data_IF_722925652419
#
_entry.id   IF_722925652419
#
_cell.length_a   1.000
_cell.length_b   1.000
_cell.length_c   1.000
_cell.angle_alpha   90.00
_cell.angle_beta   90.00
_cell.angle_gamma   90.00
#
_symmetry.space_group_name_H-M   'P 1'
#
loop_
_entity.id
_entity.type
_entity.pdbx_description
1 polymer ?
#
# COMPACT_ATOMS: atom_id res chain seq x y z
N UNK A 1 5.02 14.37 16.79
CA UNK A 1 5.64 15.65 16.55
C UNK A 1 3.77 16.27 15.90
N UNK A 2 3.64 15.16 15.08
CA UNK A 2 2.26 15.75 14.02
C UNK A 2 0.47 16.22 14.92
N UNK A 3 0.79 15.79 15.61
CA UNK A 3 -0.53 15.99 17.19
C UNK A 3 -0.27 17.69 17.33
N UNK A 4 1.12 17.92 18.00
CA UNK A 4 0.83 19.37 17.96
C UNK A 4 0.75 20.68 17.22
N UNK A 5 1.00 19.82 16.01
CA UNK A 5 1.06 20.60 14.75
C UNK A 5 -0.33 21.09 14.47
N UNK A 6 -0.87 19.89 14.54
CA UNK A 6 -2.70 20.06 14.31
C UNK A 6 -3.31 21.03 15.09
N UNK A 7 -3.39 20.81 16.25
CA UNK A 7 -3.75 21.38 17.27
C UNK A 7 -3.48 23.21 17.48
N UNK A 8 -1.74 23.44 17.29
CA UNK A 8 -1.74 24.72 16.83
C UNK A 8 -2.53 25.09 15.81
N UNK A 9 -2.56 24.72 14.78
CA UNK A 9 -3.14 25.12 13.65
C UNK A 9 -4.98 25.02 13.42
N UNK A 10 -5.35 24.32 14.43
CA UNK A 10 -6.78 24.54 14.79
C UNK A 10 -6.84 25.78 15.98
N UNK A 11 -6.13 25.84 17.11
CA UNK A 11 -5.97 27.17 17.98
C UNK A 11 -6.16 28.07 17.18
N UNK A 12 -5.32 28.51 16.00
CA UNK A 12 -5.75 29.57 14.68
C UNK A 12 -6.47 29.51 14.00
N UNK A 13 -7.18 28.42 13.86
CA UNK A 13 -8.76 28.62 13.51
C UNK A 13 -8.87 27.72 11.65
N UNK A 14 -7.81 27.60 11.13
CA UNK A 14 -7.19 26.84 9.54
C UNK A 14 -8.35 25.85 9.31
N UNK A 15 -8.70 24.77 10.24
CA UNK A 15 -9.73 23.82 10.20
C UNK A 15 -10.92 24.45 9.53
N UNK A 16 -11.52 25.77 10.03
CA UNK A 16 -12.48 26.77 9.44
C UNK A 16 -12.41 27.04 8.20
N UNK A 17 -13.41 27.22 7.18
CA UNK A 17 -13.13 27.44 5.93
C UNK A 17 -13.24 29.55 6.14
N UNK A 18 -11.70 29.73 5.36
CA UNK A 18 -11.60 31.21 5.17
C UNK A 18 -12.79 31.95 4.90
N UNK A 19 -13.90 31.51 4.39
CA UNK A 19 -15.05 32.15 3.94
C UNK A 19 -16.04 32.72 4.99
N UNK A 20 -15.82 31.69 5.90
CA UNK A 20 -16.77 31.63 7.57
C UNK A 20 -16.51 33.24 8.12
N UNK A 21 -14.81 33.67 7.86
CA UNK A 21 -14.14 35.03 8.30
C UNK A 21 -13.87 36.05 7.27
N UNK A 22 -14.10 37.13 7.36
CA UNK A 22 -14.26 38.65 6.91
C UNK A 22 -12.61 38.91 6.29
N UNK A 23 -12.03 37.43 5.68
CA UNK A 23 -10.74 37.28 4.97
C UNK A 23 -11.09 37.79 3.25
N UNK A 24 -9.62 38.04 2.90
CA UNK A 24 -9.44 38.13 1.57
C UNK A 24 -9.55 36.53 0.70
N UNK A 25 -10.53 36.58 -0.42
CA UNK A 25 -10.13 35.54 -1.40
C UNK A 25 -8.36 34.86 -1.40
N UNK A 26 -7.76 35.71 -1.44
CA UNK A 26 -6.74 34.65 -1.26
C UNK A 26 -6.25 34.34 0.03
N UNK A 27 -6.71 35.19 0.89
CA UNK A 27 -6.30 34.54 2.59
C UNK A 27 -6.68 33.16 3.00
N UNK A 28 -8.36 33.23 2.27
CA UNK A 28 -8.92 32.30 2.64
C UNK A 28 -7.91 30.96 1.69
N UNK A 29 -7.80 30.92 0.49
CA UNK A 29 -7.08 30.20 -0.03
C UNK A 29 -5.67 29.51 0.53
N UNK A 30 -4.49 30.62 1.00
CA UNK A 30 -3.89 30.37 1.48
C UNK A 30 -4.00 29.44 2.71
N UNK A 31 -5.10 29.48 3.61
CA UNK A 31 -5.47 28.77 5.15
C UNK A 31 -6.38 27.79 4.37
N UNK A 32 -6.63 27.35 2.97
CA UNK A 32 -6.89 26.00 2.62
C UNK A 32 -5.50 25.16 2.70
N UNK A 33 -4.92 25.97 1.46
CA UNK A 33 -4.01 25.36 0.99
C UNK A 33 -2.73 24.88 2.61
N UNK A 34 -2.64 25.09 3.62
CA UNK A 34 -2.08 25.29 4.91
C UNK A 34 -2.73 24.07 5.46
N UNK A 35 -4.13 24.24 5.45
CA UNK A 35 -4.77 23.32 6.15
C UNK A 35 -4.88 21.80 5.86
N UNK A 36 -5.04 21.64 4.11
CA UNK A 36 -4.82 20.41 3.75
C UNK A 36 -3.69 20.08 3.72
N UNK A 37 -2.23 20.96 3.72
CA UNK A 37 -0.94 19.78 3.76
C UNK A 37 -0.66 19.36 5.19
N UNK A 38 -0.93 20.12 6.21
CA UNK A 38 -0.43 19.52 7.56
C UNK A 38 -1.83 18.32 7.61
N UNK A 39 -2.79 18.18 6.67
CA UNK A 39 -3.66 17.00 7.19
C UNK A 39 -3.35 15.90 6.15
N UNK A 40 -2.90 15.97 5.31
CA UNK A 40 -2.45 15.16 4.48
C UNK A 40 -0.96 14.72 4.93
N UNK A 41 -0.37 15.06 5.45
CA UNK A 41 0.78 14.68 6.46
C UNK A 41 0.60 14.26 7.70
N UNK A 42 -0.26 14.25 7.94
CA UNK A 42 -0.77 13.43 8.95
C UNK A 42 -1.47 12.15 8.99
N UNK A 43 -1.81 12.18 7.81
CA UNK A 43 -2.45 11.16 7.20
C UNK A 43 -1.60 9.72 6.67
N UNK A 44 -0.37 10.43 6.39
CA UNK A 44 0.32 9.86 5.64
C UNK A 44 1.24 8.93 6.53
N UNK A 45 1.47 10.29 8.04
CA UNK A 45 2.38 9.49 8.92
C UNK A 45 1.38 8.29 9.81
N UNK A 46 0.33 8.84 9.55
CA UNK A 46 -1.02 7.50 10.47
C UNK A 46 -0.86 6.26 9.59
N UNK A 47 -1.28 6.13 8.35
CA UNK A 47 -0.70 5.48 7.52
C UNK A 47 0.38 4.25 7.47
N UNK A 48 1.51 5.06 7.63
CA UNK A 48 2.57 4.54 8.00
C UNK A 48 2.56 3.77 9.34
N UNK A 49 2.12 3.77 10.28
CA UNK A 49 1.94 3.32 11.34
C UNK A 49 0.78 2.39 11.57
N UNK A 50 -0.61 2.21 10.37
CA UNK A 50 -1.12 1.50 10.01
C UNK A 50 -2.26 2.27 11.34
N UNK A 51 -2.05 3.52 11.53
CA UNK A 51 -3.50 4.12 12.61
C UNK A 51 -4.23 3.94 11.66
N UNK A 52 -5.70 3.98 12.45
CA UNK A 52 -6.78 4.32 11.78
C UNK A 52 -6.92 6.22 12.52
N UNK A 53 -6.84 6.90 10.66
CA UNK A 53 -6.48 8.03 11.01
C UNK A 53 -8.21 8.81 11.33
N UNK A 54 -8.10 9.56 12.63
CA UNK A 54 -9.35 9.78 12.66
C UNK A 54 -9.75 11.35 12.18
N UNK A 55 -10.50 11.54 10.71
CA UNK A 55 -11.07 11.72 10.00
C UNK A 55 -10.96 13.47 9.78
N UNK A 56 -10.71 13.70 8.22
CA UNK A 56 -10.58 14.82 7.51
C UNK A 56 -11.95 15.81 7.52
N UNK A 57 -12.73 15.20 8.12
CA UNK A 57 -14.16 15.44 8.37
C UNK A 57 -15.07 15.68 9.57
N UNK A 58 -14.95 15.02 10.46
CA UNK A 58 -15.61 14.91 11.64
C UNK A 58 -15.46 16.61 12.31
N UNK A 59 -14.58 17.62 11.57
CA UNK A 59 -14.62 18.83 12.57
C UNK A 59 -13.95 19.78 11.82
N UNK A 60 -13.65 19.47 10.50
CA UNK A 60 -13.22 20.78 9.47
C UNK A 60 -14.38 20.50 8.55
N UNK A 61 -14.61 21.80 8.60
CA UNK A 61 -15.28 22.51 7.21
C UNK A 61 -14.51 23.18 6.01
N UNK A 62 -13.42 23.17 5.70
CA UNK A 62 -12.35 23.53 5.15
C UNK A 62 -12.46 23.18 3.89
N UNK A 63 -12.85 23.64 2.59
CA UNK A 63 -12.95 22.84 1.24
C UNK A 63 -11.70 23.15 1.06
N UNK A 64 -11.46 22.05 0.07
CA UNK A 64 -10.26 21.52 -1.01
C UNK A 64 -9.81 23.00 -1.76
N UNK A 65 -8.50 22.75 -1.67
CA UNK A 65 -7.50 23.97 -2.43
C UNK A 65 -8.26 24.34 -3.78
N UNK A 66 -8.03 25.46 -4.50
CA UNK A 66 -8.45 25.75 -5.64
C UNK A 66 -7.34 25.27 -6.72
N UNK A 67 -7.77 24.72 -7.95
CA UNK A 67 -7.12 23.87 -9.11
C UNK A 67 -6.63 25.46 -9.35
N UNK A 68 -5.90 25.49 -9.78
CA UNK A 68 -4.75 26.83 -10.18
C UNK A 68 -3.28 26.94 -9.70
N UNK A 69 -2.94 27.95 -10.62
CA UNK A 69 -1.66 28.16 -10.39
C UNK A 69 -1.02 29.35 -9.08
N UNK A 70 0.00 28.86 -8.50
CA UNK A 70 0.71 30.27 -7.79
C UNK A 70 0.23 31.54 -8.51
N UNK A 71 0.86 31.71 -9.65
CA UNK A 71 0.91 32.60 -10.26
C UNK A 71 -0.27 33.05 -10.79
N UNK A 72 -1.68 32.66 -10.58
CA UNK A 72 -2.88 32.98 -11.02
C UNK A 72 -4.00 33.61 -9.56
N UNK A 73 -2.74 33.77 -7.88
CA UNK A 73 -3.15 34.04 -6.87
C UNK A 73 -2.46 35.13 -6.02
N UNK A 74 -3.28 36.77 -6.05
CA UNK A 74 -2.59 37.42 -5.57
C UNK A 74 -3.35 38.70 -4.46
N UNK A 75 -2.81 38.93 -3.34
CA UNK A 75 -3.14 39.66 -2.79
C UNK A 75 -4.39 40.61 -2.80
N UNK A 76 -4.66 41.33 -3.96
CA UNK A 76 -5.52 41.78 -4.88
C UNK A 76 -6.31 41.62 -5.14
N UNK A 77 -7.09 40.28 -5.51
CA UNK A 77 -8.00 39.83 -6.38
C UNK A 77 -9.17 39.95 -5.37
N UNK A 78 -10.09 40.22 -5.67
CA UNK A 78 -11.37 40.25 -4.62
C UNK A 78 -12.50 39.41 -5.13
N UNK A 79 -11.87 38.50 -6.23
CA UNK A 79 -12.52 37.17 -7.18
C UNK A 79 -11.71 36.34 -7.34
N UNK A 80 -11.93 34.99 -6.94
CA UNK A 80 -10.97 33.81 -7.27
C UNK A 80 -11.49 33.63 -8.98
N UNK A 81 -10.25 33.13 -9.32
CA UNK A 81 -10.25 32.58 -10.76
C UNK A 81 -10.99 31.20 -10.29
N UNK A 82 -11.64 30.74 -11.77
CA UNK A 82 -12.08 29.68 -12.07
C UNK A 82 -11.47 28.68 -12.15
N UNK A 83 -11.71 26.91 -11.59
CA UNK A 83 -10.83 26.09 -12.01
C UNK A 83 -10.53 25.96 -13.31
N UNK A 84 -9.43 25.20 -13.70
CA UNK A 84 -8.63 24.82 -15.20
C UNK A 84 -8.86 23.75 -15.21
N UNK A 85 -8.89 23.78 -16.53
CA UNK A 85 -9.07 22.58 -17.43
C UNK A 85 -7.34 21.82 -17.90
N UNK A 86 -6.84 22.08 -17.38
CA UNK A 86 -5.06 21.97 -18.01
C UNK A 86 -4.27 21.31 -16.63
N UNK A 87 -3.48 20.86 -16.65
CA UNK A 87 -2.30 20.38 -15.67
C UNK A 87 -1.85 22.34 -14.59
N UNK A 88 -1.56 21.98 -13.09
CA UNK A 88 -1.64 23.57 -12.38
C UNK A 88 -0.29 22.96 -11.45
N UNK A 89 0.32 23.64 -10.62
CA UNK A 89 0.91 23.31 -9.62
C UNK A 89 0.04 22.45 -8.25
N UNK A 90 -1.35 22.69 -8.35
CA UNK A 90 -2.04 22.16 -7.65
C UNK A 90 -2.13 20.88 -8.07
N UNK A 91 -2.24 20.44 -9.33
CA UNK A 91 -2.85 19.35 -9.74
C UNK A 91 -2.32 17.75 -8.73
N UNK A 92 -1.06 17.37 -8.73
CA UNK A 92 0.01 16.49 -7.60
C UNK A 92 -1.36 16.63 -6.41
N UNK A 93 -1.21 17.74 -5.63
CA UNK A 93 -1.77 17.56 -4.48
C UNK A 93 -3.27 17.22 -4.47
N UNK A 94 -4.03 17.83 -5.18
CA UNK A 94 -5.39 17.29 -5.73
C UNK A 94 -6.07 15.67 -5.55
N UNK A 95 -4.89 15.56 -6.72
CA UNK A 95 -4.73 14.28 -6.81
C UNK A 95 -4.67 13.25 -5.80
N UNK A 96 -3.86 13.52 -4.87
CA UNK A 96 -3.54 12.22 -3.43
C UNK A 96 -4.61 12.98 -2.05
N UNK A 97 -5.21 14.51 -2.26
CA UNK A 97 -6.18 14.65 -1.73
C UNK A 97 -7.08 13.94 -1.61
N UNK A 98 -7.95 14.39 -2.92
CA UNK A 98 -9.54 13.55 -3.50
C UNK A 98 -9.13 12.04 -3.15
N UNK A 99 -8.50 11.28 -3.36
CA UNK A 99 -7.81 9.41 -2.97
C UNK A 99 -8.42 9.63 -1.40
N UNK A 100 -6.91 10.83 -0.67
CA UNK A 100 -7.36 10.51 0.50
C UNK A 100 -8.67 10.85 1.21
N UNK A 101 -9.70 11.76 0.53
CA UNK A 101 -11.03 11.79 1.06
C UNK A 101 -11.85 10.72 1.12
N UNK A 102 -11.58 10.05 -0.01
CA UNK A 102 -12.52 8.73 -0.62
C UNK A 102 -12.09 7.84 0.22
N UNK A 103 -10.96 7.42 0.45
CA UNK A 103 -10.29 6.74 1.16
C UNK A 103 -10.69 6.14 2.74
N UNK A 104 -10.70 7.80 3.00
CA UNK A 104 -11.47 7.89 4.56
C UNK A 104 -12.95 7.92 4.68
N UNK A 105 -13.93 7.62 3.87
CA UNK A 105 -15.15 7.66 3.80
C UNK A 105 -15.29 6.43 3.55
N UNK A 106 -14.65 5.39 3.09
CA UNK A 106 -14.84 4.27 3.12
C UNK A 106 -14.37 3.50 4.49
N UNK A 107 -12.82 3.71 5.02
CA UNK A 107 -12.49 3.18 6.12
C UNK A 107 -13.70 3.24 7.45
N UNK A 108 -14.51 4.87 7.25
CA UNK A 108 -15.45 4.79 8.54
C UNK A 108 -16.75 4.30 8.41
N UNK A 109 -16.99 3.77 7.03
CA UNK A 109 -18.42 3.59 6.55
C UNK A 109 -18.12 1.57 6.70
N UNK A 110 -16.78 1.27 6.71
CA UNK A 110 -16.60 -0.03 7.41
C UNK A 110 -17.43 -0.59 8.95
N UNK A 111 -17.58 0.66 9.65
CA UNK A 111 -18.79 0.44 10.90
C UNK A 111 -20.46 0.33 10.52
N UNK A 112 -20.84 0.63 9.18
CA UNK A 112 -21.43 0.85 8.63
C UNK A 112 -22.19 -0.34 8.23
N UNK A 113 -21.93 -1.30 7.92
CA UNK A 113 -22.18 -2.50 7.05
C UNK A 113 -22.41 -2.41 5.94
N UNK A 114 -21.45 -1.03 5.33
CA UNK A 114 -21.47 -1.14 3.67
C UNK A 114 -21.16 -2.10 2.55
N UNK A 115 -21.85 -2.16 1.47
CA UNK A 115 -21.66 -3.09 0.89
C UNK A 115 -20.25 -3.53 -0.39
N UNK A 116 -19.43 -4.09 0.07
CA UNK A 116 -17.93 -4.23 -0.60
C UNK A 116 -18.71 -3.92 -2.12
N UNK A 117 -19.52 -4.34 -2.65
CA UNK A 117 -19.98 -3.83 -4.16
C UNK A 117 -20.03 -2.15 -4.66
N UNK A 118 -20.27 -1.67 -3.10
CA UNK A 118 -20.10 -0.16 -2.98
C UNK A 118 -19.42 0.59 -3.29
N UNK A 119 -18.36 -0.25 -2.10
CA UNK A 119 -16.93 0.44 -2.03
C UNK A 119 -16.22 0.52 -2.91
N UNK A 120 -16.27 -1.13 -4.03
CA UNK A 120 -15.89 -0.94 -5.18
C UNK A 120 -16.16 0.21 -6.71
N UNK A 121 -17.51 0.27 -6.20
CA UNK A 121 -18.43 1.01 -7.33
C UNK A 121 -17.45 2.84 -6.68
N UNK A 122 -17.22 3.14 -5.74
CA UNK A 122 -16.44 4.21 -4.77
C UNK A 122 -15.14 4.78 -5.53
N UNK A 123 -14.54 3.57 -5.72
CA UNK A 123 -12.80 3.48 -6.40
C UNK A 123 -13.23 3.48 -7.81
N UNK A 124 -13.94 3.01 -8.56
CA UNK A 124 -14.08 2.91 -10.03
C UNK A 124 -14.77 4.42 -10.29
N UNK A 125 -15.64 4.96 -10.00
CA UNK A 125 -16.16 6.23 -9.92
C UNK A 125 -15.11 7.86 -9.88
N UNK A 126 -14.02 7.40 -8.78
CA UNK A 126 -13.19 8.30 -8.04
C UNK A 126 -12.20 8.23 -9.43
N UNK A 127 -11.63 6.82 -10.00
CA UNK A 127 -10.65 6.43 -10.88
C UNK A 127 -11.38 7.47 -12.46
N UNK A 128 -12.56 7.14 -12.20
CA UNK A 128 -13.12 8.11 -13.92
C UNK A 128 -12.85 9.58 -13.83
N UNK A 129 -13.08 9.70 -12.57
CA UNK A 129 -13.23 11.04 -12.45
C UNK A 129 -12.05 11.92 -12.28
N UNK A 130 -10.97 11.40 -11.89
CA UNK A 130 -9.54 11.48 -11.16
C UNK A 130 -8.94 11.55 -12.78
N UNK A 131 -9.13 11.01 -13.92
CA UNK A 131 -8.43 10.66 -15.12
C UNK A 131 -9.09 11.79 -16.14
N UNK A 132 -10.35 11.68 -15.80
CA UNK A 132 -11.29 12.92 -16.65
C UNK A 132 -10.59 14.12 -16.22
N UNK A 133 -10.74 14.86 -14.84
CA UNK A 133 -10.65 15.84 -14.53
C UNK A 133 -9.26 16.33 -14.47
N UNK A 134 -8.25 15.25 -13.96
CA UNK A 134 -6.68 15.79 -13.84
C UNK A 134 -5.54 14.62 -15.01
N UNK A 135 -5.68 13.69 -15.02
CA UNK A 135 -4.55 12.40 -15.86
C UNK A 135 -4.46 12.97 -17.15
N UNK A 136 -5.94 13.21 -17.46
CA UNK A 136 -5.83 13.84 -18.80
C UNK A 136 -5.03 14.94 -19.35
N UNK A 137 -5.13 15.83 -18.54
CA UNK A 137 -4.00 16.76 -18.91
C UNK A 137 -2.47 16.60 -18.19
N UNK A 138 -2.13 15.39 -17.98
CA UNK A 138 -0.70 14.78 -17.62
C UNK A 138 0.33 14.57 -19.17
N UNK A 139 1.09 14.94 -18.99
CA UNK A 139 2.44 14.43 -19.85
C UNK A 139 3.37 13.73 -19.21
N UNK A 140 3.31 12.39 -19.28
CA UNK A 140 4.56 11.64 -18.38
C UNK A 140 5.54 11.67 -19.04
N UNK A 141 6.22 12.70 -20.19
CA UNK A 141 7.51 13.11 -20.39
C UNK A 141 7.95 14.18 -19.34
N UNK A 142 7.19 15.39 -18.75
CA UNK A 142 7.11 16.09 -17.67
C UNK A 142 7.18 15.35 -16.59
N UNK A 143 8.49 15.45 -15.40
CA UNK A 143 8.34 14.88 -14.20
C UNK A 143 8.15 14.66 -13.37
N UNK A 144 7.52 15.97 -12.71
CA UNK A 144 6.38 16.23 -11.76
C UNK A 144 5.18 15.37 -11.79
N UNK A 145 4.57 15.42 -13.59
CA UNK A 145 3.38 15.37 -13.96
C UNK A 145 3.29 13.49 -14.38
N UNK A 146 4.54 12.80 -14.32
CA UNK A 146 4.90 11.96 -14.49
C UNK A 146 4.66 11.19 -13.26
N UNK A 147 5.11 11.81 -11.99
CA UNK A 147 5.03 11.76 -10.71
C UNK A 147 3.60 11.63 -10.30
N UNK A 148 2.83 12.28 -10.50
CA UNK A 148 1.89 12.26 -10.42
C UNK A 148 0.84 11.32 -11.28
N UNK A 149 0.90 10.88 -12.07
CA UNK A 149 0.69 9.69 -13.30
C UNK A 149 0.65 8.79 -11.86
N UNK A 150 1.79 7.95 -12.04
CA UNK A 150 2.31 7.55 -11.08
C UNK A 150 1.75 6.69 -9.76
N UNK A 151 1.80 7.84 -8.47
CA UNK A 151 1.53 8.10 -7.81
C UNK A 151 0.23 7.86 -7.55
N UNK A 152 -0.82 8.41 -8.02
CA UNK A 152 -2.19 8.41 -8.00
C UNK A 152 -2.88 6.90 -8.75
N UNK A 153 -1.76 6.51 -9.27
CA UNK A 153 -2.52 4.77 -9.53
C UNK A 153 -1.84 4.09 -8.62
N UNK A 154 -0.79 4.33 -8.22
CA UNK A 154 -0.23 3.41 -6.83
C UNK A 154 -1.02 3.69 -5.58
N UNK A 155 -1.73 4.62 -5.51
CA UNK A 155 -2.87 4.92 -4.05
C UNK A 155 -4.01 4.50 -4.71
N UNK A 156 -4.80 4.17 -6.00
CA UNK A 156 -5.99 4.08 -6.41
C UNK A 156 -5.80 2.40 -6.41
N UNK A 157 -4.92 1.52 -6.78
CA UNK A 157 -4.27 0.26 -6.48
C UNK A 157 -4.36 -0.33 -4.90
N UNK A 158 -3.91 0.70 -4.36
CA UNK A 158 -3.73 0.12 -2.54
C UNK A 158 -4.92 0.32 -2.10
N UNK A 159 -5.92 1.35 -3.01
CA UNK A 159 -7.40 1.69 -2.31
C UNK A 159 -7.77 0.11 -2.92
N UNK A 160 -8.00 -0.23 -4.20
CA UNK A 160 -8.79 -1.86 -4.48
C UNK A 160 -8.10 -2.76 -3.77
N UNK A 161 -6.87 -2.61 -3.10
CA UNK A 161 -6.38 -3.62 -2.20
C UNK A 161 -6.89 -3.72 -0.93
N UNK A 162 -6.78 -2.60 -0.28
CA UNK A 162 -7.75 -2.24 1.12
C UNK A 162 -9.30 -3.25 0.46
N UNK A 163 -10.11 -2.49 -0.16
CA UNK A 163 -11.48 -3.44 -0.59
C UNK A 163 -11.60 -4.79 -0.20
N UNK A 164 -10.76 -5.25 -1.73
CA UNK A 164 -10.49 -6.22 -1.63
C UNK A 164 -10.21 -7.21 0.30
N UNK A 165 -9.42 -6.87 0.56
CA UNK A 165 -8.93 -7.31 1.97
C UNK A 165 -10.29 -7.15 2.61
N UNK A 166 -11.01 -6.05 2.69
CA UNK A 166 -12.15 -6.13 3.42
C UNK A 166 -13.11 -7.00 2.88
N UNK A 167 -13.44 -7.59 1.81
CA UNK A 167 -13.71 -8.83 1.14
C UNK A 167 -14.20 -9.88 1.63
N UNK A 168 -12.78 -10.55 1.72
CA UNK A 168 -12.20 -11.58 2.70
C UNK A 168 -12.79 -12.09 3.78
N UNK A 169 -13.20 -10.72 4.53
CA UNK A 169 -13.95 -11.16 5.94
C UNK A 169 -15.42 -10.87 6.03
N UNK A 170 -16.12 -11.02 5.03
CA UNK A 170 -17.26 -11.26 4.81
C UNK A 170 -17.54 -13.15 4.40
N UNK A 171 -18.55 -13.53 5.20
CA UNK A 171 -19.07 -15.02 5.19
C UNK A 171 -19.82 -15.16 3.32
N UNK A 172 -18.52 -15.71 3.13
CA UNK A 172 -18.76 -16.10 1.34
C UNK A 172 -18.63 -17.04 0.64
N UNK A 173 -18.92 -17.84 -0.21
CA UNK A 173 -18.59 -18.65 -0.74
C UNK A 173 -17.22 -19.50 -0.81
N UNK A 174 -16.78 -20.62 -1.06
CA UNK A 174 -14.90 -20.78 -1.26
C UNK A 174 -14.60 -20.10 -2.57
N UNK A 175 -15.59 -20.03 -3.47
CA UNK A 175 -15.06 -20.03 -5.10
C UNK A 175 -14.82 -17.95 -4.61
N UNK A 176 -16.00 -17.84 -4.03
CA UNK A 176 -15.79 -16.13 -3.64
C UNK A 176 -14.69 -15.64 -3.15
N UNK A 177 -14.30 -16.13 -2.46
CA UNK A 177 -13.10 -16.11 -1.12
C UNK A 177 -11.66 -15.97 -2.42
N UNK A 178 -11.68 -17.21 -3.18
CA UNK A 178 -10.29 -17.10 -3.68
C UNK A 178 -10.03 -16.03 -5.01
N UNK A 179 -11.79 -15.92 -5.86
CA UNK A 179 -11.22 -14.90 -6.45
C UNK A 179 -11.10 -13.79 -5.94
N UNK A 180 -11.59 -12.94 -4.66
CA UNK A 180 -11.00 -11.77 -3.74
C UNK A 180 -9.68 -11.87 -3.17
N UNK A 181 -8.81 -13.58 -3.01
CA UNK A 181 -7.94 -13.13 -2.66
C UNK A 181 -6.81 -13.18 -4.10
N UNK A 182 -7.26 -13.62 -5.29
CA UNK A 182 -6.45 -13.36 -6.86
C UNK A 182 -6.92 -11.58 -6.93
N UNK A 183 -7.68 -11.06 -6.74
CA UNK A 183 -7.84 -9.29 -6.38
C UNK A 183 -7.14 -9.13 -6.01
N UNK A 184 -7.19 -9.22 -4.68
CA UNK A 184 -5.97 -8.80 -3.98
C UNK A 184 -4.47 -8.67 -4.08
N UNK A 185 -4.32 -9.72 -4.49
CA UNK A 185 -2.75 -10.14 -5.02
C UNK A 185 -2.47 -9.72 -6.19
N UNK A 186 -3.74 -9.05 -7.13
CA UNK A 186 -2.89 -8.05 -8.48
C UNK A 186 -2.85 -6.85 -8.18
N UNK A 187 -4.02 -6.51 -6.99
CA UNK A 187 -4.02 -4.74 -6.69
C UNK A 187 -2.73 -4.68 -5.78
N UNK A 188 -1.99 -5.86 -5.14
CA UNK A 188 -1.21 -5.32 -4.03
C UNK A 188 0.48 -5.64 -5.05
N UNK A 189 0.66 -6.12 -6.15
CA UNK A 189 1.23 -6.25 -6.91
C UNK A 189 1.24 -4.97 -7.76
N UNK A 190 0.03 -4.30 -8.21
CA UNK A 190 0.51 -3.28 -9.40
C UNK A 190 0.34 -1.91 -8.08
N UNK A 191 0.38 -2.30 -6.67
CA UNK A 191 0.35 -1.29 -6.30
C UNK A 191 2.15 -1.05 -5.64
N UNK A 192 2.73 -2.21 -5.74
CA UNK A 192 4.34 -2.29 -5.55
C UNK A 192 4.95 -2.21 -7.19
N UNK A 193 4.33 -2.51 -7.60
CA UNK A 193 5.40 -2.50 -9.24
C UNK A 193 5.46 -0.54 -9.64
N UNK A 194 4.16 0.19 -9.34
CA UNK A 194 3.83 1.46 -9.58
C UNK A 194 5.06 2.07 -8.43
N UNK A 195 4.79 2.02 -7.38
CA UNK A 195 5.79 2.86 -6.60
C UNK A 195 7.24 2.24 -6.64
N UNK A 196 7.51 1.13 -6.96
CA UNK A 196 8.65 0.73 -8.06
C UNK A 196 9.44 1.79 -8.94
N UNK A 197 8.75 1.68 -9.54
CA UNK A 197 8.94 2.38 -11.20
C UNK A 197 9.20 3.89 -10.56
N UNK A 198 8.45 4.70 -9.23
CA UNK A 198 8.61 5.87 -9.09
C UNK A 198 9.83 5.91 -8.66
N UNK A 199 10.87 5.10 -8.17
CA UNK A 199 12.06 4.76 -7.39
C UNK A 199 13.43 4.69 -8.52
N UNK A 200 12.76 3.74 -9.61
CA UNK A 200 13.60 2.92 -11.12
C UNK A 200 13.50 4.11 -11.93
N UNK A 201 12.78 4.79 -12.46
CA UNK A 201 13.08 5.13 -13.37
C UNK A 201 14.04 6.46 -13.39
N UNK A 202 14.14 6.70 -14.53
CA UNK A 202 15.71 8.14 -14.68
C UNK A 202 14.89 8.97 -14.74
N UNK A 203 14.03 9.44 -15.33
CA UNK A 203 13.21 10.97 -15.25
C UNK A 203 13.15 11.39 -13.82
N UNK A 204 12.60 10.53 -12.87
CA UNK A 204 12.22 10.59 -11.67
C UNK A 204 13.66 10.67 -10.49
N UNK A 205 14.66 10.10 -10.95
CA UNK A 205 15.76 10.03 -10.21
C UNK A 205 15.51 11.45 -9.03
N UNK A 206 15.37 12.67 -9.09
CA UNK A 206 15.34 14.13 -8.50
C UNK A 206 13.90 13.62 -7.45
N UNK A 207 13.06 12.92 -7.77
CA UNK A 207 12.13 13.09 -6.48
C UNK A 207 12.30 11.20 -5.81
N UNK A 208 13.27 10.43 -6.01
CA UNK A 208 13.33 9.51 -5.37
C UNK A 208 13.47 9.37 -3.37
N UNK A 209 13.80 10.71 -3.41
CA UNK A 209 13.99 10.58 -1.84
C UNK A 209 12.55 10.95 -1.22
N UNK A 210 11.46 11.88 -1.77
CA UNK A 210 10.39 11.61 -1.61
C UNK A 210 9.67 10.15 -1.63
N UNK A 211 9.69 9.52 -2.55
CA UNK A 211 9.29 8.07 -2.04
C UNK A 211 10.08 7.49 -1.16
N UNK A 212 10.98 7.52 -1.60
CA UNK A 212 11.97 6.16 -0.23
C UNK A 212 11.12 6.45 0.96
N UNK A 213 10.66 7.28 1.11
CA UNK A 213 10.15 7.43 2.47
C UNK A 213 8.34 7.03 2.25
N UNK A 214 8.18 6.87 1.23
CA UNK A 214 6.73 6.26 0.63
C UNK A 214 6.65 4.40 0.88
N UNK A 215 7.05 3.40 1.40
CA UNK A 215 7.17 2.43 1.89
C UNK A 215 5.78 2.12 1.58
N UNK A 216 5.49 0.83 0.74
CA UNK A 216 4.47 -0.01 0.63
C UNK A 216 4.29 -1.14 1.41
N UNK A 217 4.84 -1.08 2.97
CA UNK A 217 5.21 -2.25 3.70
C UNK A 217 3.94 -3.68 3.68
N UNK A 218 2.28 -3.03 3.89
CA UNK A 218 1.49 -3.75 4.06
C UNK A 218 1.18 -4.64 2.65
N UNK A 219 1.51 -4.00 1.55
CA UNK A 219 1.25 -4.61 0.68
C UNK A 219 2.36 -5.77 0.16
N UNK A 220 3.66 -5.48 0.38
CA UNK A 220 4.74 -6.01 0.85
C UNK A 220 4.89 -7.39 1.58
N UNK A 221 3.90 -7.24 2.58
CA UNK A 221 3.77 -8.29 3.55
C UNK A 221 2.44 -9.26 2.78
N UNK A 222 1.55 -8.25 2.05
CA UNK A 222 0.49 -9.53 1.73
C UNK A 222 0.89 -10.35 0.93
N UNK A 223 1.89 -10.17 -0.30
CA UNK A 223 2.08 -10.54 -1.12
C UNK A 223 2.83 -11.76 -0.52
N UNK A 224 4.05 -11.50 0.74
CA UNK A 224 5.04 -12.26 0.98
C UNK A 224 4.21 -13.45 1.75
N UNK A 225 3.24 -13.02 2.22
CA UNK A 225 2.13 -14.15 3.31
C UNK A 225 1.47 -14.84 2.48
N UNK A 226 1.07 -14.15 1.07
CA UNK A 226 0.07 -15.09 -0.05
C UNK A 226 1.33 -16.19 -0.36
N UNK A 227 2.54 -16.06 -0.54
CA UNK A 227 3.61 -16.68 -1.46
C UNK A 227 3.42 -18.08 -0.31
N UNK A 228 3.88 -17.44 1.16
CA UNK A 228 3.91 -18.46 2.04
C UNK A 228 2.74 -19.68 1.75
N UNK A 229 1.50 -19.40 1.97
CA UNK A 229 0.19 -19.73 1.60
C UNK A 229 0.25 -20.59 0.50
N UNK A 230 0.26 -20.03 -0.98
CA UNK A 230 0.12 -20.44 -2.13
C UNK A 230 1.25 -20.45 -2.70
N UNK A 231 2.42 -20.90 -2.50
CA UNK A 231 3.52 -21.19 -3.59
C UNK A 231 3.77 -21.36 -4.48
N UNK A 232 2.19 -21.87 -5.13
CA UNK A 232 1.98 -22.14 -6.68
C UNK A 232 1.03 -21.24 -7.04
N UNK A 233 1.00 -20.71 -8.27
CA UNK A 233 -0.78 -20.11 -9.04
C UNK A 233 0.11 -19.45 -9.99
N UNK A 234 -0.71 -18.67 -10.86
CA UNK A 234 -0.50 -17.99 -11.98
C UNK A 234 -0.11 -16.72 -11.95
N UNK A 235 0.47 -15.95 -10.77
CA UNK A 235 0.70 -14.80 -10.42
C UNK A 235 2.33 -14.72 -9.81
N UNK A 236 2.57 -15.71 -9.45
CA UNK A 236 3.28 -16.26 -8.35
C UNK A 236 4.97 -15.69 -8.95
N UNK A 237 5.30 -15.58 -10.15
CA UNK A 237 6.33 -15.29 -10.84
C UNK A 237 6.19 -13.65 -11.16
N UNK A 238 5.55 -13.14 -11.32
CA UNK A 238 4.68 -11.65 -11.21
C UNK A 238 5.32 -11.40 -9.68
N UNK A 239 4.87 -12.11 -8.82
CA UNK A 239 4.81 -11.32 -7.35
C UNK A 239 6.04 -11.81 -7.34
N UNK A 240 7.42 -12.65 -7.47
CA UNK A 240 8.82 -13.16 -7.03
C UNK A 240 9.33 -11.67 -7.52
N UNK A 241 9.03 -11.66 -8.80
CA UNK A 241 9.86 -10.29 -9.70
C UNK A 241 9.99 -8.80 -8.59
N UNK A 242 8.79 -8.73 -8.14
CA UNK A 242 8.52 -7.77 -7.77
C UNK A 242 8.78 -7.25 -6.00
N UNK A 243 9.35 -8.80 -5.44
CA UNK A 243 9.41 -8.61 -4.10
C UNK A 243 10.80 -8.60 -4.36
N UNK A 244 11.97 -9.42 -5.24
CA UNK A 244 12.99 -9.62 -5.71
C UNK A 244 13.76 -7.88 -5.93
N UNK A 245 12.61 -7.04 -6.80
CA UNK A 245 13.21 -5.89 -7.11
C UNK A 245 12.73 -4.66 -5.65
N UNK A 246 11.99 -5.09 -5.20
CA UNK A 246 11.70 -4.35 -3.79
C UNK A 246 13.00 -4.68 -2.58
N UNK A 247 13.48 -5.38 -2.42
CA UNK A 247 14.25 -5.87 -1.49
C UNK A 247 15.85 -5.66 -2.26
N UNK A 248 16.00 -5.99 -3.44
CA UNK A 248 17.18 -4.94 -4.30
C UNK A 248 17.29 -3.57 -4.20
N UNK A 249 16.30 -2.97 -4.54
CA UNK A 249 16.30 -1.03 -4.17
C UNK A 249 16.18 -0.87 -2.66
N UNK A 250 15.52 -1.84 -1.38
CA UNK A 250 15.83 -1.23 -0.21
C UNK A 250 17.10 -1.64 0.42
N UNK A 251 17.69 -2.44 0.18
CA UNK A 251 18.94 -2.88 0.16
C UNK A 251 20.10 -2.44 -0.04
N UNK A 252 20.00 -2.38 -1.60
CA UNK A 252 21.56 -2.29 -1.76
C UNK A 252 21.10 -0.19 -2.24
N UNK A 253 20.43 0.46 -2.29
CA UNK A 253 20.77 1.68 -2.37
C UNK A 253 21.02 2.44 -1.10
N UNK A 254 22.07 2.99 -0.53
CA UNK A 254 23.13 3.65 0.31
C UNK A 254 22.51 4.99 0.37
N UNK A 255 21.42 5.57 -0.48
CA UNK A 255 20.60 6.97 -0.14
C UNK A 255 19.53 6.60 0.73
N UNK A 256 18.63 5.77 0.19
CA UNK A 256 17.37 5.41 1.08
C UNK A 256 17.59 5.06 2.66
N UNK A 257 16.72 5.97 3.81
CA UNK A 257 16.23 5.75 4.94
C UNK A 257 16.49 4.28 5.33
N UNK A 258 16.78 4.33 6.57
CA UNK A 258 16.70 2.91 7.28
C UNK A 258 14.96 2.87 7.68
N UNK A 259 14.95 1.92 6.58
CA UNK A 259 13.46 0.92 6.78
C UNK A 259 12.89 0.79 7.90
N UNK A 260 13.68 0.41 8.50
CA UNK A 260 13.09 0.45 10.02
C UNK A 260 12.55 -1.21 10.98
N UNK A 261 12.18 -1.22 11.96
CA UNK A 261 11.99 -2.81 12.35
C UNK A 261 11.06 -3.19 11.95
N UNK A 262 9.96 -3.10 11.14
CA UNK A 262 9.20 -4.00 10.22
C UNK A 262 9.95 -4.43 9.44
N UNK A 263 11.22 -4.09 8.76
CA UNK A 263 12.12 -5.01 7.21
C UNK A 263 12.34 -5.57 7.44
N UNK A 264 12.95 -6.60 9.04
CA UNK A 264 13.27 -7.65 9.56
C UNK A 264 11.79 -8.88 9.81
N UNK A 265 11.48 -8.25 9.56
CA UNK A 265 10.14 -9.06 9.59
C UNK A 265 9.60 -9.57 8.05
N UNK A 266 9.71 -8.90 7.19
CA UNK A 266 9.35 -8.86 6.06
C UNK A 266 10.27 -9.58 5.25
N UNK A 267 11.78 -9.44 5.33
CA UNK A 267 13.22 -10.28 5.47
C UNK A 267 12.64 -11.66 5.99
N UNK A 268 12.27 -12.17 6.95
CA UNK A 268 11.72 -13.17 6.95
C UNK A 268 10.57 -13.78 6.76
N UNK A 269 9.82 -13.29 6.21
CA UNK A 269 8.73 -13.87 5.61
C UNK A 269 8.80 -14.11 4.14
N UNK A 270 9.81 -13.62 3.69
CA UNK A 270 10.79 -13.98 1.85
C UNK A 270 11.53 -14.93 2.06
N UNK A 271 11.95 -15.12 2.97
CA UNK A 271 12.98 -16.23 3.49
C UNK A 271 12.18 -17.44 3.59
N UNK A 272 10.97 -17.33 4.60
CA UNK A 272 10.20 -18.37 4.41
C UNK A 272 9.21 -18.92 3.25
N UNK A 273 8.89 -18.07 2.63
CA UNK A 273 8.21 -18.20 1.52
C UNK A 273 9.21 -18.59 -0.20
N UNK A 274 10.14 -18.74 0.45
CA UNK A 274 11.51 -19.39 -0.16
C UNK A 274 11.81 -20.59 -0.22
N UNK A 275 11.69 -20.77 1.22
CA UNK A 275 11.69 -22.68 1.85
C UNK A 275 10.53 -22.99 1.09
N UNK A 276 9.28 -22.56 1.22
CA UNK A 276 8.23 -22.99 1.20
C UNK A 276 8.23 -23.55 -0.49
N UNK A 277 8.84 -22.41 -1.26
CA UNK A 277 8.35 -22.45 -2.98
C UNK A 277 9.52 -24.00 -3.39
N UNK A 278 10.89 -24.06 -2.65
CA UNK A 278 11.67 -24.77 -3.04
C UNK A 278 11.30 -26.33 -2.22
N UNK A 279 10.40 -26.18 -1.31
CA UNK A 279 10.26 -27.58 -0.84
C UNK A 279 8.80 -28.13 -2.02
N UNK A 280 8.50 -27.18 -2.59
CA UNK A 280 7.71 -27.36 -3.77
C UNK A 280 8.13 -28.15 -4.64
N UNK A 281 8.90 -27.60 -5.49
CA UNK A 281 9.90 -27.69 -6.62
C UNK A 281 10.48 -29.01 -6.43
N UNK A 282 10.66 -29.26 -4.83
CA UNK A 282 11.70 -30.77 -4.93
C UNK A 282 10.31 -31.86 -4.71
N UNK A 283 9.25 -31.18 -4.44
CA UNK A 283 8.24 -32.43 -3.77
C UNK A 283 7.20 -32.63 -5.43
N UNK A 284 7.53 -32.14 -6.72
CA UNK A 284 7.41 -32.26 -7.82
C UNK A 284 8.09 -33.14 -8.98
N UNK A 285 8.16 -34.27 -9.17
CA UNK A 285 8.34 -35.15 -9.67
C UNK A 285 8.64 -34.83 -11.06
N UNK A 286 9.45 -34.40 -12.47
CA UNK A 286 9.20 -34.39 -13.42
C UNK A 286 8.68 -35.57 -14.00
N UNK A 287 7.51 -35.77 -14.98
CA UNK A 287 6.67 -37.18 -15.21
C UNK A 287 7.40 -36.94 -16.63
N UNK A 288 8.46 -37.57 -17.17
CA UNK A 288 8.58 -38.19 -18.25
C UNK A 288 8.11 -39.24 -18.30
N UNK A 289 7.62 -39.66 -19.13
CA UNK A 289 6.61 -40.89 -19.76
C UNK A 289 7.83 -41.49 -20.09
N UNK A 290 8.00 -43.05 -19.57
CA UNK A 290 9.29 -44.15 -19.74
C UNK A 290 9.08 -44.65 -20.88
N UNK A 291 9.60 -46.02 -21.20
CA UNK A 291 9.03 -46.82 -20.98
C UNK A 291 9.87 -48.10 -20.50
N UNK A 292 9.38 -48.95 -19.31
CA UNK A 292 9.19 -50.28 -19.29
C UNK A 292 10.53 -51.07 -19.39
N UNK A 293 10.61 -52.22 -18.10
CA UNK A 293 11.55 -53.21 -18.32
C UNK A 293 12.47 -53.33 -18.18
N UNK A 294 13.75 -54.18 -16.81
CA UNK A 294 13.64 -55.07 -16.34
C UNK A 294 14.26 -55.61 -14.94
N UNK A 295 13.34 -56.45 -14.62
CA UNK A 295 14.11 -56.84 -13.00
C UNK A 295 14.82 -57.96 -13.20
N UNK A 296 15.82 -57.49 -11.92
CA UNK A 296 16.01 -58.87 -11.03
C UNK A 296 16.57 -58.22 -9.56
N UNK A 297 16.74 -58.91 -8.34
CA UNK A 297 16.76 -58.41 -7.16
C UNK A 297 17.86 -58.97 -6.25
N UNK A 298 17.67 -58.42 -5.13
CA UNK A 298 19.01 -58.62 -3.92
C UNK A 298 19.67 -57.60 -3.52
N UNK A 299 20.29 -56.81 -2.30
CA UNK A 299 20.01 -57.96 -1.15
C UNK A 299 19.69 -55.90 -0.27
N UNK A 300 19.57 -56.67 1.53
CA UNK A 300 18.90 -55.78 2.39
C UNK A 300 20.52 -55.68 3.55
N UNK A 301 20.86 -54.64 3.50
CA UNK A 301 21.64 -54.71 4.80
C UNK A 301 21.02 -52.88 6.05
N UNK A 302 20.73 -53.44 6.85
CA UNK A 302 20.41 -52.04 7.17
C UNK A 302 21.57 -51.92 8.46
N UNK A 303 22.14 -50.25 8.16
CA UNK A 303 22.58 -49.54 9.57
C UNK A 303 21.55 -48.26 9.73
N UNK A 304 21.57 -48.45 11.15
CA UNK A 304 21.48 -46.80 12.00
C UNK A 304 22.29 -46.50 12.25
N UNK A 305 22.66 -44.74 11.85
CA UNK A 305 23.01 -43.91 12.72
C UNK A 305 22.19 -42.65 13.29
N UNK A 306 22.22 -42.57 14.67
CA UNK A 306 22.27 -41.92 15.31
C UNK A 306 23.11 -40.77 15.23
N UNK A 307 22.44 -39.78 15.57
CA UNK A 307 23.38 -38.27 15.17
C UNK A 307 22.45 -37.52 15.62
N UNK A 308 22.25 -36.95 16.81
CA UNK A 308 21.99 -35.60 17.46
C UNK A 308 21.64 -34.55 16.80
N UNK A 309 20.30 -33.90 17.28
CA UNK A 309 20.05 -32.69 17.42
C UNK A 309 20.86 -31.92 18.42
N UNK A 310 21.11 -30.72 17.53
CA UNK A 310 21.54 -29.46 18.53
C UNK A 310 20.59 -28.50 18.79
N UNK A 311 19.56 -28.77 20.14
CA UNK A 311 19.19 -27.44 19.85
C UNK A 311 19.87 -26.52 20.05
N UNK A 312 19.11 -25.54 19.27
CA UNK A 312 19.70 -23.96 19.30
C UNK A 312 18.91 -23.17 19.58
N UNK A 313 18.48 -22.52 20.85
CA UNK A 313 17.64 -21.72 21.05
C UNK A 313 16.41 -20.49 20.71
N UNK A 314 15.84 -20.94 20.66
CA UNK A 314 14.44 -20.37 20.40
C UNK A 314 13.90 -18.69 20.49
N UNK A 315 14.10 -18.89 18.60
CA UNK A 315 13.84 -17.35 18.71
C UNK A 315 12.55 -16.92 18.43
N UNK A 316 11.52 -16.17 19.35
CA UNK A 316 10.49 -16.03 19.58
C UNK A 316 9.78 -15.97 18.38
N UNK A 317 9.93 -16.08 17.23
CA UNK A 317 9.20 -16.03 15.82
C UNK A 317 8.79 -17.29 15.04
N UNK A 318 9.75 -18.31 15.79
CA UNK A 318 9.87 -19.45 14.62
C UNK A 318 8.17 -20.66 15.25
N UNK A 319 7.56 -20.19 15.82
CA UNK A 319 6.28 -20.77 16.69
C UNK A 319 5.09 -20.09 15.57
N UNK A 320 4.96 -18.65 15.31
CA UNK A 320 4.00 -17.03 15.05
C UNK A 320 3.33 -18.18 13.47
N UNK A 321 3.80 -19.07 13.15
CA UNK A 321 3.64 -18.90 11.40
C UNK A 321 3.30 -20.85 11.28
N UNK A 322 3.43 -21.37 12.41
CA UNK A 322 3.20 -22.87 12.04
C UNK A 322 2.46 -23.78 11.53
N UNK A 323 0.76 -23.06 11.26
CA UNK A 323 -0.40 -23.68 10.51
C UNK A 323 -0.05 -23.34 9.05
N UNK A 324 -0.43 -24.46 8.33
CA UNK A 324 -0.65 -24.32 6.76
C UNK A 324 -1.61 -22.65 7.20
N UNK A 325 -0.94 -21.83 7.03
CA UNK A 325 -1.94 -20.69 6.36
C UNK A 325 -3.05 -20.32 5.17
N UNK A 326 -4.15 -19.65 5.63
CA UNK A 326 -5.47 -19.98 4.86
C UNK A 326 -5.00 -18.56 4.25
N UNK A 327 -4.88 -18.61 2.60
CA UNK A 327 -4.59 -17.43 1.76
C UNK A 327 -5.66 -16.25 1.96
N UNK A 328 -6.38 -17.32 2.05
CA UNK A 328 -7.70 -16.65 2.08
C UNK A 328 -8.68 -15.86 3.54
N UNK A 329 -7.81 -16.29 5.07
CA UNK A 329 -8.45 -15.89 5.99
C UNK A 329 -7.87 -14.43 6.18
N UNK A 330 -8.24 -13.25 6.63
CA UNK A 330 -7.89 -12.03 6.89
C UNK A 330 -7.37 -12.35 8.51
N UNK A 331 -8.38 -12.92 8.84
CA UNK A 331 -8.27 -13.05 10.64
C UNK A 331 -6.96 -13.84 10.80
N UNK A 332 -6.36 -14.66 10.49
CA UNK A 332 -5.05 -15.16 9.80
C UNK A 332 -4.15 -14.14 9.99
N UNK A 333 -4.23 -13.48 9.12
CA UNK A 333 -3.15 -12.15 8.81
C UNK A 333 -3.29 -11.07 9.53
N UNK A 334 -4.65 -10.62 9.81
CA UNK A 334 -4.72 -9.95 11.12
C UNK A 334 -3.81 -9.93 12.61
N UNK A 335 -3.98 -11.42 12.66
CA UNK A 335 -3.62 -11.94 13.82
C UNK A 335 -1.85 -11.53 13.68
N UNK A 336 -1.75 -12.73 12.12
CA UNK A 336 -0.51 -12.41 12.14
C UNK A 336 0.52 -10.88 11.95
N UNK A 337 -0.27 -9.97 11.56
CA UNK A 337 0.25 -8.36 11.56
C UNK A 337 0.24 -7.74 12.83
N UNK A 338 -0.50 -8.62 13.86
CA UNK A 338 -0.49 -7.92 15.04
C UNK A 338 0.59 -8.65 15.94
N UNK A 339 0.34 -9.97 15.68
CA UNK A 339 1.55 -10.89 16.34
C UNK A 339 2.76 -10.55 16.30
N UNK A 340 3.33 -9.93 14.81
CA UNK A 340 4.45 -9.68 14.63
C UNK A 340 4.66 -8.22 14.76
N UNK A 341 3.58 -7.50 15.53
CA UNK A 341 4.17 -5.76 16.27
C UNK A 341 4.27 -4.67 15.51
N UNK A 342 3.27 -4.76 14.52
CA UNK A 342 3.20 -4.21 13.71
C UNK A 342 2.88 -2.84 14.16
N UNK A 343 1.89 -3.23 14.84
CA UNK A 343 1.34 -1.99 15.74
C UNK A 343 1.82 -1.23 17.49
N UNK A 344 2.97 -2.46 17.72
CA UNK A 344 3.61 -1.94 19.06
C UNK A 344 4.96 -0.95 18.88
N UNK A 345 4.09 0.22 19.47
CA UNK A 345 4.98 1.06 19.98
C UNK A 345 5.83 0.71 20.81
N UNK A 346 6.90 0.37 21.01
CA UNK A 346 7.99 0.93 22.34
C UNK A 346 7.66 2.19 22.67
N UNK A 347 7.71 2.33 24.20
CA UNK A 347 7.18 4.01 24.83
C UNK A 347 8.24 4.85 24.60
#
# INVERSE_FOLDING_TARGET
MNGVLIRAAQSIGLHRDGTHFHLTPFDAEVRRRLWWQIIVLDYRAAEDHGLAVHGFGSRSDTRLPLHVNDSDLSPELRILPGPRAKWTEMSLFLLTSEIAIAFQKVYHTTVDHTDNAQRLQTVQELTAYLESTYLCHCDTNIPIQKVAWLSTRSLLSKFEFFVYQLSLNNEQSQEAVSSAAERTLISACACLEQSMELQTDDLLRGFRWLFASYNQFHCLMYVLWHLCAQPTGPHVVRVWNIVDLVFNVTENDPTRPDPGPTWKVLQHLREKAAQRRGNVAMSSPTQAHGPSDERVPESRTAEQHSGQELEGTGDGFGDLLAPPLDPSSLTEWINLSENLGMYRFEP
#
